data_IF_899107386315
#
_entry.id   IF_899107386315
#
_cell.length_a   1.000
_cell.length_b   1.000
_cell.length_c   1.000
_cell.angle_alpha   90.00
_cell.angle_beta   90.00
_cell.angle_gamma   90.00
#
_symmetry.space_group_name_H-M   'P 1'
#
loop_
_entity.id
_entity.type
_entity.pdbx_description
1 polymer ?
#
# COMPACT_ATOMS: atom_id res chain seq x y z
N UNK A 1 -74.07 -19.35 -24.97
CA UNK A 1 -72.84 -20.08 -25.37
C UNK A 1 -72.14 -20.02 -23.66
N UNK A 2 -71.88 -21.21 -23.27
CA UNK A 2 -70.94 -21.41 -21.68
C UNK A 2 -69.67 -21.46 -22.61
N UNK A 3 -68.74 -21.02 -21.40
CA UNK A 3 -67.28 -21.46 -21.08
C UNK A 3 -66.27 -20.50 -20.23
N UNK A 4 -66.74 -20.41 -18.63
CA UNK A 4 -65.77 -21.12 -17.64
C UNK A 4 -64.48 -21.06 -18.17
N UNK A 5 -63.20 -20.52 -17.18
CA UNK A 5 -63.69 -20.10 -16.21
C UNK A 5 -62.28 -19.37 -15.37
N UNK A 6 -62.31 -18.31 -14.52
CA UNK A 6 -61.82 -18.72 -13.28
C UNK A 6 -60.52 -18.10 -12.72
N UNK A 7 -59.97 -17.10 -12.64
CA UNK A 7 -60.15 -16.36 -11.58
C UNK A 7 -59.90 -17.42 -10.20
N UNK A 8 -58.32 -16.74 -9.38
CA UNK A 8 -58.50 -16.43 -8.41
C UNK A 8 -57.00 -16.74 -7.14
N UNK A 9 -56.28 -16.15 -6.86
CA UNK A 9 -56.05 -16.13 -5.46
C UNK A 9 -54.50 -16.76 -5.49
N UNK A 10 -53.08 -16.40 -5.07
CA UNK A 10 -52.46 -15.24 -3.84
C UNK A 10 -52.57 -16.47 -2.87
N UNK A 11 -51.13 -15.96 -2.49
CA UNK A 11 -50.95 -16.58 -1.12
C UNK A 11 -50.14 -17.79 -0.42
N UNK A 12 -48.93 -17.94 0.92
CA UNK A 12 -48.30 -18.95 1.35
C UNK A 12 -47.87 -19.97 0.83
N UNK A 13 -46.32 -20.73 0.97
CA UNK A 13 -45.98 -20.48 1.59
C UNK A 13 -44.17 -21.02 1.99
N UNK A 14 -43.68 -20.78 2.66
CA UNK A 14 -41.77 -21.11 3.32
C UNK A 14 -42.01 -22.52 3.16
N UNK A 15 -41.02 -23.51 3.26
CA UNK A 15 -40.38 -24.31 3.85
C UNK A 15 -39.82 -24.92 2.14
N UNK A 16 -38.25 -25.22 2.11
CA UNK A 16 -37.17 -25.74 3.24
C UNK A 16 -36.69 -27.26 2.23
N UNK A 17 -35.85 -27.29 1.73
CA UNK A 17 -34.94 -28.01 1.14
C UNK A 17 -33.52 -27.61 0.99
N UNK A 18 -32.73 -28.04 2.47
CA UNK A 18 -31.90 -28.28 3.04
C UNK A 18 -31.54 -29.88 2.56
N UNK A 19 -30.72 -30.37 1.42
CA UNK A 19 -30.45 -31.72 1.70
C UNK A 19 -29.41 -31.62 -0.30
N UNK A 20 -28.45 -32.28 -0.26
CA UNK A 20 -27.82 -33.64 0.32
C UNK A 20 -26.52 -33.51 -0.40
N UNK A 21 -25.39 -33.42 0.61
CA UNK A 21 -24.40 -34.07 0.16
C UNK A 21 -23.32 -34.73 1.10
N UNK A 22 -23.39 -35.50 1.67
CA UNK A 22 -22.81 -36.19 3.13
C UNK A 22 -22.63 -37.45 3.06
N UNK A 23 -22.23 -38.30 2.03
CA UNK A 23 -21.99 -39.68 1.76
C UNK A 23 -20.44 -39.72 0.90
N UNK A 24 -19.14 -39.68 1.36
CA UNK A 24 -18.20 -40.59 1.37
C UNK A 24 -17.42 -41.02 2.51
N UNK A 25 -17.99 -41.65 3.63
CA UNK A 25 -17.09 -42.80 4.90
C UNK A 25 -16.46 -43.73 4.22
N UNK A 26 -15.64 -44.12 4.80
CA UNK A 26 -14.35 -44.91 5.03
C UNK A 26 -13.52 -45.82 4.76
N UNK A 27 -12.38 -45.51 4.97
CA UNK A 27 -11.90 -46.35 5.50
C UNK A 27 -9.95 -46.22 5.69
N UNK A 28 -9.58 -46.59 6.76
CA UNK A 28 -8.46 -46.46 7.77
C UNK A 28 -7.97 -45.65 8.47
N UNK A 29 -7.76 -44.74 9.30
CA UNK A 29 -7.33 -46.15 10.45
C UNK A 29 -5.64 -45.84 10.67
N UNK A 30 -5.46 -45.34 11.72
CA UNK A 30 -4.14 -45.26 12.51
C UNK A 30 -4.41 -44.42 13.65
N UNK A 31 -4.37 -44.10 15.23
CA UNK A 31 -4.23 -43.13 15.92
C UNK A 31 -2.52 -43.16 15.88
N UNK A 32 -1.60 -42.30 16.21
CA UNK A 32 -0.12 -42.30 16.61
C UNK A 32 0.23 -41.23 16.99
N UNK A 33 0.79 -40.92 18.60
CA UNK A 33 1.22 -40.30 19.79
C UNK A 33 2.22 -38.94 19.21
N UNK A 34 1.92 -38.48 20.25
CA UNK A 34 3.17 -37.29 20.55
C UNK A 34 4.46 -37.32 20.92
N UNK A 35 5.35 -36.59 20.10
CA UNK A 35 6.46 -36.01 20.83
C UNK A 35 6.59 -34.32 20.55
N UNK A 36 7.18 -34.30 22.20
CA UNK A 36 7.27 -33.02 22.74
C UNK A 36 8.73 -33.28 22.72
N UNK A 37 9.79 -32.19 22.43
CA UNK A 37 10.99 -31.85 22.53
C UNK A 37 11.61 -30.74 22.25
N UNK A 38 11.72 -30.19 23.46
CA UNK A 38 12.42 -28.72 23.77
C UNK A 38 13.83 -28.43 22.85
N UNK A 39 14.03 -27.47 22.40
CA UNK A 39 15.20 -26.79 21.85
C UNK A 39 15.62 -25.91 22.58
N UNK A 40 16.28 -26.07 23.81
CA UNK A 40 17.25 -25.38 24.53
C UNK A 40 18.43 -24.47 23.31
N UNK A 41 17.84 -23.09 23.26
CA UNK A 41 18.89 -22.30 22.98
C UNK A 41 20.08 -22.03 24.15
N UNK A 42 21.03 -21.87 23.39
CA UNK A 42 22.66 -21.66 24.29
C UNK A 42 23.16 -20.54 23.31
N UNK A 43 23.32 -19.70 23.92
CA UNK A 43 24.31 -18.02 23.80
C UNK A 43 25.03 -17.77 25.02
N UNK A 44 26.10 -18.09 25.08
CA UNK A 44 26.76 -17.02 26.34
C UNK A 44 27.13 -15.78 25.56
N UNK A 45 27.22 -14.73 26.69
CA UNK A 45 28.60 -13.63 26.67
C UNK A 45 27.72 -12.16 26.26
N UNK A 46 28.68 -11.71 27.41
CA UNK A 46 29.38 -10.25 27.56
C UNK A 46 28.90 -9.20 27.41
N UNK A 47 28.67 -7.99 28.49
CA UNK A 47 29.32 -7.66 29.05
C UNK A 47 30.28 -6.39 28.28
N UNK A 48 29.79 -5.25 28.56
CA UNK A 48 30.53 -3.83 28.58
C UNK A 48 29.68 -2.57 28.22
N UNK A 49 29.28 -1.92 29.47
CA UNK A 49 29.73 -0.54 29.27
C UNK A 49 30.45 -0.07 29.71
N UNK A 50 31.33 1.09 30.28
CA UNK A 50 30.68 2.28 29.75
C UNK A 50 31.52 3.31 29.09
N UNK A 51 31.73 4.70 28.95
CA UNK A 51 30.88 6.11 29.31
C UNK A 51 30.96 7.11 28.42
N UNK A 52 30.29 8.32 29.56
CA UNK A 52 29.81 9.75 29.10
C UNK A 52 31.14 10.96 28.48
N UNK A 53 30.70 12.08 27.70
CA UNK A 53 31.61 12.79 27.97
C UNK A 53 31.80 13.32 26.04
N UNK A 54 31.97 14.95 26.33
CA UNK A 54 31.66 16.35 26.90
C UNK A 54 31.01 16.90 25.54
N UNK A 55 30.24 17.63 25.14
CA UNK A 55 29.54 19.02 24.42
C UNK A 55 31.15 20.06 24.50
N UNK A 56 31.07 21.09 23.37
CA UNK A 56 31.92 21.98 23.37
C UNK A 56 30.84 23.38 22.72
N UNK A 57 31.25 24.21 22.88
CA UNK A 57 30.72 25.71 23.25
C UNK A 57 30.32 26.48 22.01
N UNK A 58 29.70 27.12 21.57
CA UNK A 58 29.76 28.43 20.53
C UNK A 58 30.69 29.19 20.79
N UNK A 59 31.38 30.44 19.96
CA UNK A 59 31.31 31.07 19.28
C UNK A 59 30.33 32.28 18.68
N UNK A 60 29.76 33.45 19.36
CA UNK A 60 28.83 34.35 18.51
C UNK A 60 29.68 35.15 17.60
N UNK A 61 29.62 35.71 16.52
CA UNK A 61 30.22 37.05 15.95
C UNK A 61 29.18 37.65 15.26
N UNK A 62 29.10 38.75 16.12
CA UNK A 62 28.05 39.98 15.46
C UNK A 62 29.04 41.56 14.98
N UNK A 63 28.62 41.49 13.70
CA UNK A 63 29.29 43.08 13.67
C UNK A 63 27.92 43.66 12.75
N UNK A 64 27.97 44.93 13.41
CA UNK A 64 27.43 45.88 12.72
C UNK A 64 27.54 46.72 11.19
N UNK A 65 26.48 47.27 10.65
CA UNK A 65 26.82 48.97 10.66
C UNK A 65 26.05 49.43 9.13
N UNK A 66 25.20 49.84 9.03
CA UNK A 66 24.98 51.79 8.48
C UNK A 66 25.02 51.53 6.81
N UNK A 67 23.81 52.53 6.74
CA UNK A 67 23.08 52.84 5.47
C UNK A 67 22.78 54.17 4.76
N UNK A 68 22.50 54.94 4.40
CA UNK A 68 22.28 55.63 2.75
C UNK A 68 23.04 56.80 2.51
N UNK A 69 23.00 57.91 1.37
CA UNK A 69 21.94 57.91 -0.01
C UNK A 69 22.75 58.26 -1.18
N UNK A 70 21.70 57.99 -2.35
CA UNK A 70 21.80 58.76 -3.16
C UNK A 70 22.51 60.05 -3.92
N UNK A 71 22.64 60.29 -4.95
CA UNK A 71 21.87 61.29 -5.84
C UNK A 71 21.91 60.94 -7.33
N UNK A 72 20.72 61.99 -7.53
CA UNK A 72 20.64 61.51 -9.36
C UNK A 72 21.34 61.93 -10.02
N UNK A 73 21.42 61.74 -11.59
CA UNK A 73 21.16 62.40 -12.41
C UNK A 73 21.20 61.66 -13.99
N UNK A 74 20.74 62.46 -15.12
CA UNK A 74 19.40 62.33 -15.51
C UNK A 74 19.45 61.30 -16.76
N UNK A 75 18.25 61.14 -17.52
CA UNK A 75 18.32 59.68 -18.50
C UNK A 75 18.54 61.01 -19.98
N UNK A 76 19.42 59.54 -20.82
CA UNK A 76 19.31 60.45 -22.48
C UNK A 76 18.37 59.03 -23.14
N UNK A 77 17.82 59.65 -24.52
CA UNK A 77 16.56 58.96 -25.00
C UNK A 77 16.56 57.14 -25.14
N UNK A 78 15.08 57.11 -25.70
CA UNK A 78 14.99 55.57 -25.82
C UNK A 78 15.21 55.44 -27.51
N UNK A 79 16.21 53.65 -27.91
CA UNK A 79 16.10 52.93 -28.87
C UNK A 79 14.33 52.26 -28.91
N UNK A 80 13.72 52.69 -29.62
CA UNK A 80 12.39 51.85 -30.28
C UNK A 80 12.82 49.84 -30.32
N UNK A 81 12.34 49.36 -29.02
CA UNK A 81 12.18 47.67 -29.05
C UNK A 81 11.12 47.48 -29.84
N UNK A 82 11.33 46.68 -31.03
CA UNK A 82 10.47 46.19 -31.50
C UNK A 82 9.78 45.06 -30.55
N UNK A 83 7.87 45.43 -29.95
CA UNK A 83 7.28 44.47 -29.29
C UNK A 83 7.21 43.18 -30.01
N UNK A 84 7.98 42.33 -30.36
CA UNK A 84 7.75 40.86 -30.98
C UNK A 84 6.86 40.07 -29.57
N UNK A 85 5.85 40.39 -29.67
CA UNK A 85 4.67 39.25 -28.64
C UNK A 85 5.72 38.28 -29.01
N UNK A 86 6.14 37.98 -28.14
CA UNK A 86 6.44 36.61 -27.28
C UNK A 86 4.79 36.08 -26.65
N UNK A 87 4.43 35.13 -27.48
CA UNK A 87 3.33 33.76 -27.47
C UNK A 87 3.67 33.40 -25.95
N UNK A 88 3.09 33.22 -25.29
CA UNK A 88 3.46 32.37 -23.89
C UNK A 88 3.71 30.89 -24.04
N UNK A 89 4.30 30.72 -23.82
CA UNK A 89 4.99 29.36 -24.00
C UNK A 89 4.24 28.73 -22.21
N UNK A 90 3.08 28.51 -22.15
CA UNK A 90 2.79 27.94 -21.03
C UNK A 90 3.47 26.55 -20.95
N UNK A 91 4.25 26.82 -19.58
CA UNK A 91 5.09 26.21 -19.07
C UNK A 91 4.07 25.27 -18.83
N UNK A 92 4.45 23.85 -19.80
CA UNK A 92 3.34 22.70 -19.37
C UNK A 92 4.02 21.99 -18.16
N UNK A 93 3.19 21.90 -17.06
CA UNK A 93 3.13 21.76 -15.57
C UNK A 93 3.69 20.19 -15.67
N UNK A 94 4.32 19.95 -15.12
CA UNK A 94 5.94 18.61 -15.37
C UNK A 94 4.53 17.56 -14.79
N UNK A 95 4.30 16.60 -15.70
CA UNK A 95 3.09 15.48 -15.80
C UNK A 95 3.50 14.78 -14.69
N UNK A 96 2.56 14.50 -14.06
CA UNK A 96 1.99 13.50 -12.84
C UNK A 96 2.42 11.91 -13.20
N UNK A 97 2.82 11.17 -12.82
CA UNK A 97 3.02 9.58 -13.66
C UNK A 97 2.49 8.51 -12.39
N UNK A 98 1.64 7.29 -12.82
CA UNK A 98 0.96 6.45 -11.95
C UNK A 98 2.18 5.54 -11.60
N UNK A 99 2.57 5.27 -10.13
CA UNK A 99 3.29 4.27 -9.99
C UNK A 99 3.55 2.87 -10.65
N UNK A 100 2.26 2.59 -10.94
CA UNK A 100 2.08 1.14 -12.03
C UNK A 100 2.40 1.41 -13.45
N UNK A 101 2.45 2.58 -14.08
CA UNK A 101 2.69 2.86 -15.58
C UNK A 101 4.46 2.71 -15.44
N UNK A 102 5.21 2.66 -14.13
CA UNK A 102 6.57 2.41 -14.45
C UNK A 102 6.90 1.28 -14.66
N UNK A 103 8.36 0.95 -15.62
CA UNK A 103 9.41 -0.34 -15.82
C UNK A 103 9.48 -0.73 -14.46
N UNK A 104 8.60 -2.41 -14.14
CA UNK A 104 9.19 -3.07 -12.97
C UNK A 104 10.24 -3.50 -12.79
N UNK A 105 11.39 -3.54 -11.67
CA UNK A 105 12.29 -4.44 -10.89
C UNK A 105 12.03 -5.93 -11.05
N UNK A 106 13.12 -6.40 -11.98
CA UNK A 106 12.70 -7.98 -12.27
C UNK A 106 12.85 -8.78 -10.42
N UNK A 107 11.96 -9.51 -10.29
CA UNK A 107 11.68 -10.39 -9.28
C UNK A 107 11.24 -9.76 -8.19
N UNK A 108 10.95 -8.46 -8.21
CA UNK A 108 10.25 -7.83 -6.92
C UNK A 108 8.72 -7.49 -7.27
N UNK A 109 8.32 -8.44 -7.60
CA UNK A 109 6.70 -8.07 -8.15
C UNK A 109 6.22 -9.20 -7.88
N UNK A 110 4.93 -9.79 -6.61
CA UNK A 110 4.10 -10.49 -6.49
C UNK A 110 2.85 -10.72 -7.40
N UNK A 111 2.58 -11.77 -7.65
CA UNK A 111 1.39 -11.89 -8.37
C UNK A 111 0.28 -11.88 -7.32
N UNK A 112 0.26 -11.81 -5.95
CA UNK A 112 -1.27 -11.35 -5.26
C UNK A 112 -1.64 -9.85 -5.34
N UNK A 113 -0.53 -8.83 -5.97
CA UNK A 113 -0.73 -7.59 -6.23
C UNK A 113 -1.46 -7.39 -7.43
N UNK A 114 -2.71 -6.77 -7.63
CA UNK A 114 -3.34 -6.59 -8.76
C UNK A 114 -3.11 -4.87 -9.02
N UNK A 115 -3.32 -4.43 -10.03
CA UNK A 115 -3.59 -2.88 -10.82
C UNK A 115 -5.00 -2.93 -10.96
N UNK A 116 -5.51 -2.54 -9.65
CA UNK A 116 -7.26 -2.22 -10.04
C UNK A 116 -8.05 -1.29 -9.38
N UNK A 117 -8.86 -0.30 -9.65
CA UNK A 117 -9.55 0.30 -8.75
C UNK A 117 -10.21 -0.62 -7.17
N UNK A 118 -10.22 0.48 -6.27
CA UNK A 118 -10.33 0.03 -4.98
C UNK A 118 -11.76 0.96 -4.10
N UNK A 119 -12.04 0.52 -3.14
CA UNK A 119 -12.48 1.90 -2.29
C UNK A 119 -12.16 1.59 -1.06
N UNK A 120 -11.71 2.33 -0.46
CA UNK A 120 -10.89 2.63 0.63
C UNK A 120 -11.52 3.72 1.54
N UNK A 121 -12.44 3.36 2.54
CA UNK A 121 -13.45 4.22 3.76
C UNK A 121 -14.59 5.36 2.60
N UNK A 122 -14.90 4.19 1.96
CA UNK A 122 -16.23 5.25 1.10
C UNK A 122 -15.64 5.83 0.18
N UNK A 123 -14.23 5.49 0.01
CA UNK A 123 -13.32 6.84 -1.59
C UNK A 123 -13.44 5.95 -2.50
N UNK A 124 -13.49 5.96 -3.81
CA UNK A 124 -12.62 5.21 -5.08
C UNK A 124 -11.43 5.80 -4.98
N UNK A 125 -10.43 4.71 -5.05
CA UNK A 125 -9.04 4.86 -5.37
C UNK A 125 -8.67 4.26 -7.06
N UNK A 126 -9.04 4.83 -8.14
CA UNK A 126 -8.38 3.96 -9.22
C UNK A 126 -6.83 4.35 -9.48
N UNK A 127 -6.58 3.01 -10.35
CA UNK A 127 -5.32 2.31 -10.35
C UNK A 127 -4.34 1.97 -9.07
N UNK A 128 -5.25 1.50 -8.35
CA UNK A 128 -4.60 1.57 -6.80
C UNK A 128 -3.70 -0.13 -7.31
N UNK A 129 -2.49 -0.74 -6.29
CA UNK A 129 -2.03 -1.82 -6.01
C UNK A 129 -2.81 -2.50 -4.69
N UNK A 130 -3.84 -3.78 -5.54
CA UNK A 130 -4.31 -4.04 -4.76
C UNK A 130 -3.77 -5.43 -4.20
N UNK A 131 -3.73 -5.79 -3.05
CA UNK A 131 -3.17 -6.83 -2.59
C UNK A 131 -3.96 -7.80 -1.99
N UNK A 132 -4.93 -8.59 -2.65
CA UNK A 132 -6.29 -9.44 -2.38
C UNK A 132 -5.97 -11.24 -2.36
N UNK A 133 -6.25 -11.83 -1.59
CA UNK A 133 -6.54 -13.28 -2.02
C UNK A 133 -7.52 -13.67 -1.85
N UNK A 134 -8.53 -14.80 -2.60
CA UNK A 134 -9.87 -15.43 -2.18
C UNK A 134 -10.11 -16.30 -0.76
N UNK A 135 -8.67 -18.09 -1.35
CA UNK A 135 -8.75 -18.99 -0.75
C UNK A 135 -7.81 -19.04 -0.02
N UNK A 136 -6.60 -18.95 -0.89
CA UNK A 136 -5.31 -18.46 -0.23
C UNK A 136 -4.81 -17.91 -0.93
N UNK A 137 -2.89 -17.56 -0.86
CA UNK A 137 -2.20 -16.32 -1.53
C UNK A 137 -1.60 -17.30 -2.03
N UNK A 138 -1.10 -16.91 -2.66
CA UNK A 138 0.16 -17.33 -3.54
C UNK A 138 1.26 -17.34 -3.01
N UNK A 139 1.56 -16.85 -2.64
CA UNK A 139 2.77 -15.66 -2.22
C UNK A 139 3.12 -16.17 -0.88
N UNK A 140 3.92 -15.44 -0.20
CA UNK A 140 4.43 -14.95 0.97
C UNK A 140 4.14 -13.82 1.21
N UNK A 141 3.74 -13.20 2.82
CA UNK A 141 3.85 -12.28 3.64
C UNK A 141 5.44 -11.86 3.42
N UNK A 142 5.34 -10.05 3.39
CA UNK A 142 4.75 -9.15 2.26
C UNK A 142 4.64 -9.52 1.00
N UNK A 143 3.19 -9.43 0.40
CA UNK A 143 3.24 -8.71 -1.01
C UNK A 143 4.68 -7.95 -1.55
N UNK A 144 4.97 -7.76 -2.71
CA UNK A 144 5.96 -7.14 -2.75
C UNK A 144 5.50 -6.31 -4.12
N UNK A 145 6.03 -4.87 -5.26
CA UNK A 145 5.92 -4.24 -5.89
C UNK A 145 6.89 -3.10 -6.02
N UNK A 146 8.06 -3.89 -7.07
CA UNK A 146 9.08 -2.81 -7.00
C UNK A 146 9.07 -2.28 -8.50
N UNK A 147 9.39 -1.16 -8.51
CA UNK A 147 9.21 -0.29 -9.73
C UNK A 147 10.83 0.60 -9.75
N UNK A 148 11.26 0.69 -11.28
CA UNK A 148 12.70 1.94 -11.66
C UNK A 148 12.26 3.19 -11.49
N UNK A 149 12.22 4.42 -10.75
CA UNK A 149 12.40 5.58 -10.27
C UNK A 149 12.70 6.30 -11.41
N UNK A 150 13.92 5.75 -11.35
CA UNK A 150 15.33 6.73 -12.45
C UNK A 150 15.58 7.99 -12.08
N UNK A 151 14.88 8.02 -10.83
CA UNK A 151 16.09 10.08 -10.40
C UNK A 151 15.03 10.71 -10.69
N UNK A 152 13.89 10.63 -11.47
CA UNK A 152 13.12 11.72 -12.19
C UNK A 152 12.11 12.29 -11.44
N UNK A 153 11.67 12.14 -10.04
CA UNK A 153 10.21 12.32 -9.31
C UNK A 153 11.13 12.87 -8.02
N UNK A 154 10.01 13.81 -7.58
CA UNK A 154 10.76 14.65 -6.34
C UNK A 154 9.51 13.78 -4.65
N UNK A 155 8.30 13.29 -5.38
CA UNK A 155 7.28 13.23 -4.46
C UNK A 155 6.50 11.62 -4.84
N UNK A 156 6.28 11.19 -3.72
CA UNK A 156 5.22 9.86 -4.00
C UNK A 156 3.71 10.60 -3.43
N UNK A 157 2.70 10.37 -3.98
CA UNK A 157 1.62 10.57 -3.49
C UNK A 157 0.62 9.12 -3.36
N UNK A 158 0.19 9.11 -2.09
CA UNK A 158 -0.96 7.64 -2.35
C UNK A 158 -1.59 7.58 -0.85
N UNK A 159 -2.87 7.05 -0.74
CA UNK A 159 -3.65 6.43 0.80
C UNK A 159 -3.35 4.97 0.65
N UNK A 160 -2.89 4.75 1.78
CA UNK A 160 -2.62 3.41 2.21
C UNK A 160 -4.00 2.94 3.07
N UNK A 161 -4.63 1.87 2.60
CA UNK A 161 -5.81 1.74 3.59
C UNK A 161 -6.05 -0.28 3.28
N UNK A 162 -6.72 -0.49 4.61
CA UNK A 162 -8.43 -1.57 4.17
C UNK A 162 -9.27 -1.12 3.39
N UNK A 163 -9.72 -2.28 2.15
CA UNK A 163 -9.96 -2.35 1.25
C UNK A 163 -12.00 -2.13 1.98
N UNK A 164 -12.90 -1.63 1.64
CA UNK A 164 -14.03 -1.65 2.45
C UNK A 164 -14.84 -2.96 2.75
N UNK A 165 -14.54 -3.67 2.12
CA UNK A 165 -14.97 -5.12 1.68
C UNK A 165 -14.19 -6.20 2.54
N UNK A 166 -12.64 -5.45 2.99
CA UNK A 166 -11.64 -6.03 3.99
C UNK A 166 -12.16 -6.44 5.25
N UNK A 167 -10.90 -7.12 5.70
CA UNK A 167 -10.74 -7.49 7.60
C UNK A 167 -10.56 -6.14 8.21
N UNK A 168 -11.65 -6.40 9.37
CA UNK A 168 -11.16 -5.22 10.36
C UNK A 168 -9.84 -5.04 11.35
N UNK A 169 -8.73 -5.38 10.88
CA UNK A 169 -7.00 -5.95 11.07
C UNK A 169 -6.41 -4.72 10.52
N UNK A 170 -5.55 -4.44 11.74
CA UNK A 170 -4.01 -3.54 11.14
C UNK A 170 -3.47 -3.60 10.23
N UNK A 171 -3.01 -3.59 9.11
CA UNK A 171 -2.36 -3.61 8.36
C UNK A 171 -1.08 -2.76 7.88
N UNK A 172 0.17 -3.40 7.70
CA UNK A 172 1.52 -2.55 7.79
C UNK A 172 1.57 -2.62 6.44
N UNK A 173 2.10 -1.72 5.80
CA UNK A 173 2.89 -1.44 4.56
C UNK A 173 4.18 -0.76 4.76
N UNK A 174 5.21 -0.71 4.16
CA UNK A 174 6.05 -0.21 3.96
C UNK A 174 6.95 0.20 2.60
N UNK A 175 7.23 1.29 2.25
CA UNK A 175 7.93 1.87 1.11
C UNK A 175 9.31 2.06 1.20
N UNK A 176 10.05 1.30 0.37
CA UNK A 176 11.43 1.24 0.35
C UNK A 176 12.11 1.94 -0.68
N UNK A 177 12.97 3.17 -0.30
CA UNK A 177 13.43 3.84 -1.41
C UNK A 177 14.98 3.63 -1.10
N UNK A 178 15.47 2.25 -2.48
CA UNK A 178 17.00 2.48 -2.57
C UNK A 178 17.64 2.00 -1.17
N UNK A 179 16.67 1.11 0.46
CA UNK A 179 16.98 0.80 1.05
C UNK A 179 16.66 1.30 2.41
N UNK A 180 16.08 2.42 2.42
CA UNK A 180 15.50 3.39 3.28
C UNK A 180 14.07 3.08 3.27
N UNK A 181 13.67 2.07 4.13
CA UNK A 181 12.15 1.31 4.39
C UNK A 181 11.39 2.95 5.04
N UNK A 182 10.13 3.29 4.84
CA UNK A 182 9.25 4.19 5.19
C UNK A 182 7.72 3.62 5.69
N UNK A 183 7.52 3.10 7.27
CA UNK A 183 6.49 2.49 7.84
C UNK A 183 4.82 3.16 7.71
N UNK A 184 4.33 2.50 6.92
CA UNK A 184 2.74 2.99 7.47
C UNK A 184 1.59 2.32 8.06
N UNK A 185 0.36 2.68 8.50
CA UNK A 185 -0.27 1.29 9.12
C UNK A 185 -1.63 1.85 9.10
N UNK A 186 -2.57 1.08 8.15
CA UNK A 186 -4.01 1.67 8.01
C UNK A 186 -4.66 0.57 8.87
N UNK A 187 -6.20 0.51 9.24
CA UNK A 187 -7.15 -0.45 9.23
C UNK A 187 -8.35 0.16 8.74
N UNK A 188 -9.31 -0.41 8.72
CA UNK A 188 -10.99 -0.31 7.75
C UNK A 188 -11.19 0.46 8.55
N UNK A 189 -12.04 1.57 7.99
CA UNK A 189 -12.18 2.96 7.73
C UNK A 189 -10.89 3.71 8.82
N UNK A 190 -10.31 3.45 8.77
CA UNK A 190 -8.94 4.65 9.05
C UNK A 190 -7.71 4.54 8.14
N UNK A 191 -7.51 5.15 7.21
CA UNK A 191 -6.76 5.08 6.30
C UNK A 191 -5.39 6.17 6.94
N UNK A 192 -4.65 6.15 6.05
CA UNK A 192 -3.41 6.99 6.19
C UNK A 192 -2.96 7.51 4.51
N UNK A 193 -2.63 8.54 4.60
CA UNK A 193 -2.38 9.14 3.40
C UNK A 193 -0.36 9.73 3.29
N UNK A 194 0.06 9.21 2.46
CA UNK A 194 1.47 8.62 1.96
C UNK A 194 1.85 10.25 1.29
N UNK A 195 2.48 11.10 2.02
CA UNK A 195 3.41 12.12 0.92
C UNK A 195 4.64 12.06 1.48
N UNK A 196 5.33 11.01 0.35
CA UNK A 196 6.83 10.63 0.51
C UNK A 196 7.80 11.79 -0.38
N UNK A 197 9.13 12.23 0.38
CA UNK A 197 10.40 12.49 -0.49
C UNK A 197 11.07 11.79 -1.50
N UNK A 198 10.62 11.19 -2.49
CA UNK A 198 11.78 10.13 -3.77
C UNK A 198 12.34 11.23 -4.26
N UNK A 199 13.05 12.02 -4.23
CA UNK A 199 13.89 12.97 -4.39
C UNK A 199 15.36 12.14 -4.84
N UNK A 200 15.98 11.99 -5.82
CA UNK A 200 17.42 11.25 -5.96
C UNK A 200 17.32 9.30 -6.30
N UNK A 201 15.82 9.34 -5.46
CA UNK A 201 15.66 7.60 -5.38
C UNK A 201 15.71 6.90 -6.83
N UNK A 202 16.57 5.74 -6.99
CA UNK A 202 16.45 5.10 -7.96
C UNK A 202 15.43 4.07 -8.53
N UNK A 203 14.94 3.25 -7.27
CA UNK A 203 14.08 2.14 -7.41
C UNK A 203 13.25 2.63 -6.13
N UNK A 204 11.64 2.03 -6.18
CA UNK A 204 10.63 1.99 -4.86
C UNK A 204 10.01 0.65 -4.97
N UNK A 205 9.96 -0.15 -3.25
CA UNK A 205 9.96 -0.97 -3.51
C UNK A 205 8.49 -1.08 -2.15
N UNK A 206 7.50 -1.06 -2.71
CA UNK A 206 6.25 -1.41 -2.34
C UNK A 206 5.84 -2.49 -1.45
N UNK A 207 5.80 -2.62 0.00
CA UNK A 207 5.30 -4.42 0.58
C UNK A 207 3.95 -3.59 1.55
N UNK A 208 3.31 -4.96 1.18
CA UNK A 208 1.77 -4.79 1.52
C UNK A 208 1.99 -6.16 2.74
N UNK A 209 1.60 -6.41 3.47
CA UNK A 209 1.62 -7.35 4.54
C UNK A 209 0.63 -7.75 4.75
N UNK A 210 0.31 -9.36 5.04
CA UNK A 210 -0.89 -9.51 5.06
C UNK A 210 -1.41 -9.28 6.93
N UNK A 211 -2.63 -8.96 7.49
CA UNK A 211 -3.52 -8.64 8.56
C UNK A 211 -2.61 -10.16 9.76
N UNK A 212 -2.61 -11.30 9.26
CA UNK A 212 -2.25 -12.51 9.77
C UNK A 212 -1.46 -13.50 9.06
N UNK A 213 -0.62 -14.11 9.61
CA UNK A 213 -0.04 -15.67 8.93
C UNK A 213 -0.47 -15.86 8.24
N UNK A 214 -0.29 -15.96 6.83
CA UNK A 214 -0.94 -17.03 5.53
C UNK A 214 -0.42 -18.45 5.69
N UNK A 215 -1.31 -19.34 5.28
CA UNK A 215 -1.18 -20.64 5.11
C UNK A 215 -1.14 -21.27 4.23
N UNK A 216 -0.55 -22.65 3.40
CA UNK A 216 -0.53 -23.16 2.53
C UNK A 216 -1.29 -22.96 1.82
N UNK A 217 -1.82 -23.41 0.63
CA UNK A 217 -3.05 -24.33 0.20
C UNK A 217 -3.66 -25.25 0.29
N UNK A 218 -2.94 -26.28 0.84
CA UNK A 218 -3.26 -27.64 1.37
C UNK A 218 -3.50 -27.49 2.64
N UNK A 219 -3.11 -26.36 3.11
CA UNK A 219 -3.73 -26.35 5.15
C UNK A 219 -5.14 -25.33 5.15
N UNK A 220 -5.28 -24.22 4.19
CA UNK A 220 -6.21 -23.36 3.82
C UNK A 220 -7.39 -24.46 3.33
N UNK A 221 -6.90 -25.88 2.22
CA UNK A 221 -7.93 -26.50 1.90
C UNK A 221 -8.93 -27.67 2.92
N UNK A 222 -7.74 -28.18 4.14
CA UNK A 222 -7.66 -28.78 5.47
C UNK A 222 -8.80 -27.95 6.36
N UNK A 223 -8.40 -26.53 6.49
CA UNK A 223 -9.20 -25.79 7.28
C UNK A 223 -10.64 -25.82 6.87
N UNK A 224 -10.51 -25.29 5.45
CA UNK A 224 -12.08 -25.23 4.96
C UNK A 224 -13.32 -26.31 5.10
N UNK A 225 -12.39 -27.00 4.93
CA UNK A 225 -13.19 -28.49 4.92
C UNK A 225 -13.82 -28.54 6.19
N UNK A 226 -12.92 -28.47 7.34
CA UNK A 226 -13.56 -28.10 8.73
C UNK A 226 -14.08 -26.94 9.24
N UNK A 227 -14.59 -26.29 8.68
CA UNK A 227 -15.36 -25.11 8.62
C UNK A 227 -14.44 -23.96 9.20
N UNK A 228 -12.93 -23.89 9.44
CA UNK A 228 -12.18 -22.71 9.80
C UNK A 228 -12.36 -21.69 8.54
N UNK A 229 -11.94 -20.59 9.00
CA UNK A 229 -12.07 -19.06 8.08
C UNK A 229 -10.66 -19.03 8.39
N UNK A 230 -9.71 -18.33 7.57
CA UNK A 230 -8.31 -17.38 7.32
C UNK A 230 -8.43 -15.84 6.77
N UNK A 231 -8.35 -15.20 7.69
CA UNK A 231 -8.04 -13.47 7.88
C UNK A 231 -6.84 -13.68 6.86
N UNK A 232 -7.71 -13.24 5.42
CA UNK A 232 -7.32 -12.82 4.01
C UNK A 232 -6.76 -11.73 3.99
N UNK A 233 -5.63 -11.15 3.48
CA UNK A 233 -5.37 -9.62 3.02
C UNK A 233 -6.40 -8.98 1.91
N UNK A 234 -6.55 -8.04 2.37
CA UNK A 234 -7.48 -7.34 1.23
C UNK A 234 -7.14 -5.82 1.59
N UNK A 235 -6.44 -5.15 1.03
CA UNK A 235 -5.41 -3.57 1.41
C UNK A 235 -4.91 -3.38 0.43
N UNK A 236 -5.10 -2.57 0.12
CA UNK A 236 -4.48 -1.30 -1.01
C UNK A 236 -3.62 0.16 -0.72
N UNK A 237 -2.42 0.33 -1.82
CA UNK A 237 -2.05 1.32 -1.58
C UNK A 237 -3.39 2.10 -3.03
N UNK A 238 -3.87 2.72 -2.65
CA UNK A 238 -4.77 4.12 -3.41
C UNK A 238 -3.80 4.86 -3.88
N UNK A 239 -4.34 4.51 -5.47
CA UNK A 239 -3.92 5.89 -6.71
C UNK A 239 -2.41 6.32 -6.05
N UNK A 240 -1.48 5.48 -6.24
CA UNK A 240 0.13 6.19 -6.66
C UNK A 240 0.66 7.03 -7.26
N UNK A 241 0.35 7.78 -7.47
CA UNK A 241 0.97 8.74 -8.12
C UNK A 241 2.67 9.80 -8.02
N UNK A 242 3.63 9.66 -8.72
CA UNK A 242 4.57 10.28 -8.62
C UNK A 242 4.56 11.58 -9.27
N UNK A 243 5.19 12.78 -8.53
CA UNK A 243 5.55 13.78 -8.75
C UNK A 243 7.17 14.22 -9.25
N UNK A 244 7.26 15.01 -10.66
CA UNK A 244 8.64 15.82 -10.73
C UNK A 244 9.08 16.58 -9.92
#
# INVERSE_FOLDING_TARGET
>A
MAGQGGRRRLWRERLGVTADVLQILGWLGLPGLLVIGGFLLGTSSEDASPPSQPTPTTPTVTIPSTQPPSPNTPAPPAPSVSTTTAEPTTERAPESVLLADLPRVNGNNDIDIDVTDVQINGLSYPNSLHYNCSLYCDGTSPATYGVVLGRKYTRLQATVGVVDSGPNNPVRFEIDLDGKVHTYTAQLGKPADVNLDVTGALQAKVRIYAPAPLKSPLAAGVDAAGGKSSVLPNAALGHPVLLP
#
